data_IF_598047058119
#
_entry.id   IF_598047058119
#
_cell.length_a   1.000
_cell.length_b   1.000
_cell.length_c   1.000
_cell.angle_alpha   90.00
_cell.angle_beta   90.00
_cell.angle_gamma   90.00
#
_symmetry.space_group_name_H-M   'P 1'
#
loop_
_entity.id
_entity.type
_entity.pdbx_description
1 polymer ?
#
# COMPACT_ATOMS: atom_id res chain seq x y z
N UNK A 1 13.28 10.25 -6.37
CA UNK A 1 11.96 9.47 -5.93
C UNK A 1 10.91 9.89 -5.98
N UNK A 2 9.65 9.26 -6.43
CA UNK A 2 8.39 9.83 -6.35
C UNK A 2 7.70 8.86 -5.72
N UNK A 3 7.03 9.69 -5.26
CA UNK A 3 5.29 8.57 -4.29
C UNK A 3 4.12 8.21 -5.63
N UNK A 4 4.03 6.90 -5.04
CA UNK A 4 2.61 6.63 -6.42
C UNK A 4 1.85 5.99 -5.70
N UNK A 5 0.81 6.42 -6.42
CA UNK A 5 -0.44 6.22 -6.01
C UNK A 5 -0.81 4.30 -6.28
N UNK A 6 -1.26 3.56 -4.93
CA UNK A 6 -1.59 2.57 -5.14
C UNK A 6 -3.35 2.08 -5.33
N UNK A 7 -3.82 1.68 -6.38
CA UNK A 7 -5.14 1.41 -6.81
C UNK A 7 -5.58 0.00 -6.84
N UNK A 8 -6.45 0.07 -6.11
CA UNK A 8 -7.54 -1.26 -6.13
C UNK A 8 -8.72 -1.19 -6.63
N UNK A 9 -8.91 -2.03 -8.38
CA UNK A 9 -10.24 -1.91 -8.50
C UNK A 9 -10.90 -0.42 -9.25
N UNK A 10 -9.80 0.31 -9.58
CA UNK A 10 -9.86 2.00 -9.83
C UNK A 10 -10.36 2.61 -8.99
N UNK A 11 -9.63 2.15 -7.49
CA UNK A 11 -10.21 2.73 -6.48
C UNK A 11 -8.40 3.39 -5.78
N UNK A 12 -8.22 4.63 -5.45
CA UNK A 12 -7.10 4.86 -4.65
C UNK A 12 -7.28 4.53 -3.19
N UNK A 13 -6.41 3.52 -3.08
CA UNK A 13 -6.69 3.59 -1.16
C UNK A 13 -5.38 3.63 -0.32
N UNK A 14 -4.40 4.41 -1.20
CA UNK A 14 -2.91 4.65 -0.58
C UNK A 14 -2.16 5.16 -1.51
N UNK A 15 -0.88 5.35 -0.58
CA UNK A 15 0.40 5.82 -1.72
C UNK A 15 1.66 5.38 -1.18
N UNK A 16 2.85 4.84 -1.92
CA UNK A 16 3.59 4.68 -1.20
C UNK A 16 4.86 5.70 -1.58
N UNK A 17 5.84 5.75 -0.54
CA UNK A 17 6.84 6.49 -0.72
C UNK A 17 7.97 6.08 -0.21
N UNK A 18 9.32 6.72 -1.18
CA UNK A 18 10.35 6.34 -0.64
C UNK A 18 10.72 6.23 0.41
N UNK A 19 11.48 5.30 1.70
CA UNK A 19 12.11 5.48 2.53
C UNK A 19 13.04 4.37 2.78
N UNK A 20 13.99 4.97 2.81
CA UNK A 20 15.78 4.60 3.06
C UNK A 20 15.57 3.75 1.23
N UNK A 21 15.54 2.38 1.45
CA UNK A 21 15.79 1.61 0.09
C UNK A 21 14.45 0.25 0.21
N UNK A 22 13.53 0.94 0.77
CA UNK A 22 12.15 0.55 0.78
C UNK A 22 11.05 1.32 0.73
N UNK A 23 9.89 0.72 0.39
CA UNK A 23 8.39 2.02 0.07
C UNK A 23 7.86 1.47 1.45
N UNK A 24 6.97 3.03 1.96
CA UNK A 24 6.51 3.12 2.97
C UNK A 24 5.26 3.16 2.01
N UNK A 25 4.54 2.51 3.25
CA UNK A 25 2.22 2.38 2.89
C UNK A 25 1.90 3.67 3.74
N UNK A 26 1.28 4.39 2.87
CA UNK A 26 0.61 5.03 3.39
C UNK A 26 -0.82 5.37 3.19
N UNK A 27 -1.88 4.61 3.81
CA UNK A 27 -2.96 4.43 3.87
C UNK A 27 -4.36 5.74 4.14
N UNK A 28 -4.84 5.47 2.61
CA UNK A 28 -5.66 6.59 2.81
C UNK A 28 -7.22 6.23 2.69
N UNK A 29 -7.56 5.19 2.98
CA UNK A 29 -8.85 4.09 3.54
C UNK A 29 -8.96 3.74 4.37
N UNK A 30 -9.81 3.73 5.16
CA UNK A 30 -10.12 2.38 6.58
C UNK A 30 -9.72 1.25 6.10
N UNK A 31 -9.73 0.77 4.95
CA UNK A 31 -9.95 -0.49 4.95
C UNK A 31 -8.84 -1.07 4.76
N UNK A 32 -7.88 -0.35 4.60
CA UNK A 32 -6.27 -0.78 4.45
C UNK A 32 -5.17 -0.03 5.50
N UNK A 33 -6.15 0.17 6.49
CA UNK A 33 -5.44 0.91 7.55
C UNK A 33 -4.50 -0.20 8.45
N UNK A 34 -4.70 -1.22 8.21
CA UNK A 34 -3.39 -2.32 9.08
C UNK A 34 -2.11 -2.37 8.53
N UNK A 35 -1.96 -1.42 7.21
CA UNK A 35 -1.30 -1.32 6.77
C UNK A 35 -0.43 -0.28 6.47
N UNK A 36 -1.42 0.83 7.56
CA UNK A 36 -0.35 1.78 7.24
C UNK A 36 1.16 2.07 8.24
N UNK A 37 1.56 2.76 7.24
CA UNK A 37 3.14 3.31 7.86
C UNK A 37 3.92 1.79 7.72
N UNK A 38 3.94 0.58 7.21
CA UNK A 38 4.23 -0.86 6.52
C UNK A 38 5.17 -0.44 5.74
N UNK A 39 6.65 -1.44 5.69
CA UNK A 39 7.75 -1.07 4.60
C UNK A 39 7.38 -2.61 3.56
N UNK A 40 7.61 -2.23 2.77
CA UNK A 40 7.54 -3.00 1.34
C UNK A 40 8.58 -3.07 0.41
N UNK A 41 9.05 -4.25 -0.07
CA UNK A 41 10.36 -4.00 -1.10
C UNK A 41 9.69 -3.42 -2.51
N UNK A 42 8.31 -3.92 -2.74
CA UNK A 42 8.07 -3.36 -4.10
C UNK A 42 6.37 -2.71 -3.85
N UNK A 43 6.33 -2.33 -4.97
CA UNK A 43 4.34 -1.41 -5.15
C UNK A 43 3.73 -3.05 -5.47
N UNK A 44 4.39 -3.98 -6.06
CA UNK A 44 3.84 -5.11 -6.27
C UNK A 44 3.42 -5.77 -5.08
N UNK A 45 4.32 -6.11 -3.84
CA UNK A 45 4.23 -6.23 -2.93
C UNK A 45 3.22 -5.53 -2.02
N UNK A 46 3.44 -4.24 -1.90
CA UNK A 46 1.94 -3.57 -1.28
C UNK A 46 0.99 -3.94 -1.98
N UNK A 47 0.21 -3.94 -3.27
CA UNK A 47 -0.77 -4.70 -3.66
C UNK A 47 -1.19 -6.15 -3.63
N UNK A 48 0.03 -7.29 -3.55
CA UNK A 48 -0.85 -8.44 -2.50
C UNK A 48 -0.77 -8.04 -1.23
N UNK A 49 -0.45 -7.70 -1.17
CA UNK A 49 -0.73 -7.71 0.81
C UNK A 49 -2.28 -6.99 0.82
N UNK A 50 -2.40 -6.10 0.22
CA UNK A 50 -3.86 -5.56 0.49
C UNK A 50 -4.99 -6.18 -0.30
N UNK A 51 -4.70 -6.91 -1.02
CA UNK A 51 -5.77 -7.99 -1.42
C UNK A 51 -5.76 -8.88 -0.54
N UNK A 52 -4.69 -9.44 -0.01
CA UNK A 52 -4.80 -11.15 0.91
C UNK A 52 -5.95 -9.93 2.51
N UNK A 53 -5.47 -8.72 2.85
CA UNK A 53 -6.00 -8.16 3.77
C UNK A 53 -7.68 -7.94 3.25
N UNK A 54 -8.07 -7.50 1.86
CA UNK A 54 -9.31 -7.02 1.78
C UNK A 54 -10.03 -8.61 1.65
N UNK A 55 -9.54 -9.25 1.11
CA UNK A 55 -9.81 -11.00 0.90
C UNK A 55 -10.03 -11.93 1.96
N UNK A 56 -9.69 -11.49 2.95
CA UNK A 56 -9.15 -11.89 4.67
C UNK A 56 -11.02 -11.55 5.19
N UNK A 57 -11.49 -12.57 5.79
CA UNK A 57 -12.57 -12.14 6.62
C UNK A 57 -11.97 -11.61 7.95
#
# INVERSE_FOLDING_TARGET
MQKQVIEIGGEAVGVVVPDEDRLKFVAVKYSVWDLDSQRFSSADEVRAAIRRLLNDP
#
